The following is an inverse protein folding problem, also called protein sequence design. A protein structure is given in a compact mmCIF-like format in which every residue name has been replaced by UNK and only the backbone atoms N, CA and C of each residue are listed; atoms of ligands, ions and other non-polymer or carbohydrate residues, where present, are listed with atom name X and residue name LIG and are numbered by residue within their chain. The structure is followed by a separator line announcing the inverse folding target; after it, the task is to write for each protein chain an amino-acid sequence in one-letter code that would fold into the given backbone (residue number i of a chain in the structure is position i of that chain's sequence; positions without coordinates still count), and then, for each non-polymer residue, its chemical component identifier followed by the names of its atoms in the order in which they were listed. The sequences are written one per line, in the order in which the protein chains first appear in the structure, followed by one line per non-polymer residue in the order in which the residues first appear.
data_IF_861631067211
#
_entry.id   IF_861631067211
#
_cell.length_a   1.000
_cell.length_b   1.000
_cell.length_c   1.000
_cell.angle_alpha   90.00
_cell.angle_beta   90.00
_cell.angle_gamma   90.00
#
_symmetry.space_group_name_H-M   'P 1'
#
loop_
_entity.id
_entity.type
_entity.pdbx_description
1 polymer ?
#
# COMPACT_ATOMS: atom_id res chain seq x y z
N UNK A 1 -23.18 -49.35 14.41
CA UNK A 1 -23.80 -48.20 15.14
C UNK A 1 -22.97 -47.29 14.07
N UNK A 2 -23.48 -46.29 13.13
CA UNK A 2 -23.28 -45.79 12.28
C UNK A 2 -23.47 -44.18 13.16
N UNK A 3 -22.09 -43.48 13.11
CA UNK A 3 -21.50 -42.25 13.48
C UNK A 3 -22.09 -41.08 12.30
N UNK A 4 -23.46 -40.61 12.80
CA UNK A 4 -23.81 -39.48 12.10
C UNK A 4 -22.38 -38.14 11.96
N UNK A 5 -21.63 -37.73 11.14
CA UNK A 5 -21.62 -36.67 11.14
C UNK A 5 -21.99 -35.43 11.33
N UNK A 6 -22.10 -34.47 12.49
CA UNK A 6 -22.89 -33.51 12.43
C UNK A 6 -22.55 -32.68 11.64
N UNK A 7 -23.65 -32.72 10.11
CA UNK A 7 -23.59 -31.82 9.32
C UNK A 7 -24.07 -30.89 10.25
N UNK A 8 -23.56 -29.73 10.57
CA UNK A 8 -23.93 -28.18 11.21
C UNK A 8 -22.73 -27.40 11.62
N UNK A 9 -21.87 -27.27 11.47
CA UNK A 9 -20.51 -25.96 11.35
C UNK A 9 -21.02 -25.05 11.10
N UNK A 10 -21.73 -23.54 11.47
CA UNK A 10 -21.41 -22.42 10.32
C UNK A 10 -20.56 -21.88 9.43
N UNK A 11 -21.04 -22.10 8.30
CA UNK A 11 -20.42 -21.98 7.49
C UNK A 11 -20.47 -20.15 7.66
N UNK A 12 -18.43 -20.27 7.73
CA UNK A 12 -17.63 -19.20 7.73
C UNK A 12 -17.27 -18.58 6.13
N UNK A 13 -17.88 -17.59 5.65
CA UNK A 13 -17.35 -16.50 4.51
C UNK A 13 -16.49 -15.73 4.80
N UNK A 14 -15.45 -15.33 4.26
CA UNK A 14 -14.09 -14.84 4.43
C UNK A 14 -13.64 -13.97 3.06
N UNK A 15 -12.35 -13.07 3.11
CA UNK A 15 -11.76 -12.63 2.35
C UNK A 15 -9.73 -13.61 2.97
N UNK A 16 -9.66 -13.84 1.85
CA UNK A 16 -8.48 -14.73 2.08
C UNK A 16 -7.38 -13.97 1.61
N UNK A 17 -6.42 -13.61 2.06
CA UNK A 17 -4.81 -12.71 1.70
C UNK A 17 -3.49 -13.91 1.97
N UNK A 18 -2.94 -13.68 0.80
CA UNK A 18 -1.70 -15.07 1.01
C UNK A 18 -0.70 -13.79 0.59
N UNK A 19 0.16 -13.76 1.77
CA UNK A 19 1.45 -13.16 1.56
C UNK A 19 2.62 -13.59 0.74
N UNK A 20 3.58 -12.78 0.42
CA UNK A 20 4.40 -13.21 -0.35
C UNK A 20 5.01 -14.42 0.53
N UNK A 21 6.41 -15.20 -0.03
CA UNK A 21 7.04 -16.05 0.69
C UNK A 21 8.13 -17.13 0.20
N UNK A 22 7.70 -16.86 -1.05
CA UNK A 22 8.98 -17.61 -2.20
C UNK A 22 8.15 -19.30 -2.16
N UNK A 23 9.14 -20.47 -1.98
CA UNK A 23 8.36 -21.42 -1.79
C UNK A 23 7.78 -22.12 -0.37
N UNK A 24 7.88 -21.41 0.77
CA UNK A 24 7.28 -21.61 1.86
C UNK A 24 5.73 -21.41 1.34
N UNK A 25 5.49 -20.68 0.62
CA UNK A 25 4.05 -20.42 0.21
C UNK A 25 2.89 -21.96 -0.06
N UNK A 26 3.96 -22.89 -0.16
CA UNK A 26 3.53 -24.29 -0.30
C UNK A 26 2.65 -24.83 1.09
N UNK A 27 3.12 -24.43 2.01
CA UNK A 27 2.20 -24.32 3.18
C UNK A 27 0.87 -24.04 3.49
N UNK A 28 0.32 -22.80 2.46
CA UNK A 28 -1.23 -22.42 2.41
C UNK A 28 -2.14 -23.18 1.27
N UNK A 29 -1.02 -24.61 1.07
CA UNK A 29 -1.98 -25.43 0.22
C UNK A 29 -2.74 -26.21 1.56
N UNK A 30 -1.96 -26.39 2.55
CA UNK A 30 -2.65 -27.33 3.65
C UNK A 30 -3.34 -26.32 4.56
N UNK A 31 -2.88 -25.01 4.98
CA UNK A 31 -3.86 -24.23 5.95
C UNK A 31 -4.94 -24.14 4.90
N UNK A 32 -5.29 -23.17 3.78
CA UNK A 32 -6.49 -23.51 3.05
C UNK A 32 -7.36 -24.84 3.01
N UNK A 33 -7.08 -26.22 2.75
CA UNK A 33 -7.29 -27.32 2.81
C UNK A 33 -8.24 -27.50 4.55
N UNK A 34 -7.18 -26.93 5.82
CA UNK A 34 -7.65 -27.39 7.07
C UNK A 34 -8.84 -25.69 7.32
N UNK A 35 -8.87 -24.80 6.78
CA UNK A 35 -10.05 -23.76 7.05
C UNK A 35 -10.85 -24.27 5.83
N UNK A 36 -11.13 -25.26 5.04
CA UNK A 36 -12.46 -25.41 4.69
C UNK A 36 -13.28 -26.49 5.28
N UNK A 37 -12.04 -27.28 5.49
CA UNK A 37 -12.60 -28.60 7.02
C UNK A 37 -13.13 -27.90 8.01
N UNK A 38 -13.00 -26.88 8.48
CA UNK A 38 -13.73 -26.23 9.39
C UNK A 38 -14.53 -25.02 9.15
N UNK A 39 -15.39 -25.24 7.78
CA UNK A 39 -16.90 -25.06 7.41
C UNK A 39 -16.01 -23.00 6.78
N UNK A 40 -14.93 -22.98 6.61
CA UNK A 40 -14.30 -21.63 5.99
C UNK A 40 -14.43 -21.81 4.51
N UNK A 41 -15.32 -20.62 4.03
CA UNK A 41 -15.38 -20.32 2.46
C UNK A 41 -15.01 -19.09 2.04
N UNK A 42 -14.43 -18.95 0.19
CA UNK A 42 -13.95 -17.78 0.23
C UNK A 42 -14.52 -16.86 -0.49
N UNK A 43 -15.11 -15.64 0.17
CA UNK A 43 -15.35 -14.62 -0.82
C UNK A 43 -14.47 -13.84 -1.84
N UNK A 44 -13.76 -13.89 -1.54
CA UNK A 44 -12.16 -13.52 -2.21
C UNK A 44 -11.13 -13.65 -2.19
N UNK A 45 -10.02 -13.80 -2.58
CA UNK A 45 -8.46 -14.24 -2.26
C UNK A 45 -7.64 -12.89 -3.32
N UNK A 46 -6.93 -12.38 -2.22
CA UNK A 46 -6.15 -11.38 -2.77
C UNK A 46 -4.32 -12.39 -2.03
N UNK A 47 -3.65 -12.13 -3.06
CA UNK A 47 -2.44 -12.40 -3.52
C UNK A 47 -0.78 -11.58 -3.92
N UNK A 48 0.12 -12.16 -3.12
CA UNK A 48 1.42 -11.53 -3.74
C UNK A 48 2.25 -12.30 -4.18
N UNK A 49 2.94 -12.24 -5.00
CA UNK A 49 4.19 -13.07 -5.27
C UNK A 49 4.00 -14.35 -5.79
N UNK A 50 4.68 -15.79 -5.01
CA UNK A 50 4.61 -16.79 -4.47
C UNK A 50 3.03 -17.42 -4.45
N UNK A 51 2.78 -16.51 -3.24
CA UNK A 51 1.10 -16.86 -2.87
C UNK A 51 0.42 -16.43 -3.91
N UNK A 52 0.52 -15.46 -5.04
CA UNK A 52 -0.47 -15.64 -6.55
C UNK A 52 -0.42 -16.74 -6.97
N UNK A 53 0.66 -17.26 -7.21
CA UNK A 53 0.28 -19.01 -8.09
C UNK A 53 -0.90 -20.14 -6.98
N UNK A 54 -0.63 -19.89 -6.01
CA UNK A 54 -1.30 -20.84 -5.24
C UNK A 54 -3.13 -20.00 -5.09
N UNK A 55 -2.92 -18.94 -4.54
CA UNK A 55 -4.67 -18.38 -4.72
C UNK A 55 -5.31 -18.19 -6.35
N UNK A 56 -4.56 -18.38 -7.36
CA UNK A 56 -4.78 -18.47 -8.62
C UNK A 56 -5.54 -20.16 -8.78
N UNK A 57 -4.85 -21.07 -8.47
CA UNK A 57 -5.03 -22.16 -8.38
C UNK A 57 -6.35 -22.41 -7.56
N UNK A 58 -6.33 -22.02 -6.43
CA UNK A 58 -7.40 -22.08 -5.71
C UNK A 58 -9.20 -21.32 -6.32
N UNK A 59 -8.88 -20.25 -7.19
CA UNK A 59 -9.88 -19.46 -7.21
C UNK A 59 -10.24 -20.16 -8.86
N UNK A 60 -9.60 -20.95 -9.72
CA UNK A 60 -9.69 -21.43 -11.01
C UNK A 60 -10.45 -22.71 -10.98
N UNK A 61 -10.63 -23.11 -9.43
CA UNK A 61 -12.11 -24.26 -9.30
C UNK A 61 -11.24 -25.18 -9.02
N UNK A 62 -9.50 -25.39 -8.07
CA UNK A 62 -9.08 -26.67 -7.54
C UNK A 62 -10.05 -26.84 -6.10
N UNK A 63 -10.04 -27.93 -6.16
CA UNK A 63 -10.81 -27.93 -4.86
C UNK A 63 -8.88 -28.35 -3.67
N UNK A 64 -9.18 -27.99 -2.39
CA UNK A 64 -8.16 -27.93 -1.55
C UNK A 64 -7.64 -28.91 -1.92
N UNK A 65 -7.80 -30.30 -1.49
CA UNK A 65 -7.07 -31.62 -1.95
C UNK A 65 -6.45 -31.77 -2.90
N UNK A 66 -7.36 -31.09 -4.57
CA UNK A 66 -6.49 -31.14 -5.76
C UNK A 66 -5.10 -30.65 -5.41
N UNK A 67 -5.67 -29.11 -4.78
CA UNK A 67 -4.06 -28.20 -4.90
C UNK A 67 -2.85 -28.66 -3.95
N UNK A 68 -3.33 -29.43 -2.28
CA UNK A 68 -2.32 -30.21 -2.12
C UNK A 68 -1.56 -31.20 -2.83
N UNK A 69 -2.51 -32.15 -3.43
CA UNK A 69 -1.80 -33.03 -3.98
C UNK A 69 -0.87 -32.57 -5.34
N UNK A 70 -1.23 -31.16 -6.19
CA UNK A 70 -1.02 -30.88 -6.91
C UNK A 70 0.68 -29.91 -6.47
N UNK A 71 0.28 -29.73 -5.51
CA UNK A 71 1.62 -28.87 -4.92
C UNK A 71 2.74 -29.68 -4.77
N UNK A 72 2.16 -30.94 -4.21
CA UNK A 72 3.29 -31.83 -3.55
C UNK A 72 4.07 -32.83 -4.70
N UNK A 73 3.39 -33.07 -6.28
CA UNK A 73 3.99 -33.32 -7.08
C UNK A 73 4.66 -32.30 -8.37
N UNK A 74 4.54 -31.25 -7.97
CA UNK A 74 5.31 -30.36 -8.22
C UNK A 74 6.48 -30.22 -8.43
N UNK A 75 7.49 -30.13 -9.60
CA UNK A 75 9.07 -29.26 -9.49
C UNK A 75 8.73 -28.36 -9.38
N UNK A 76 9.51 -27.40 -8.35
CA UNK A 76 9.33 -26.07 -7.76
C UNK A 76 11.12 -25.93 -8.60
N UNK A 77 11.72 -26.13 -8.96
CA UNK A 77 13.13 -26.06 -9.33
C UNK A 77 12.68 -25.65 -11.51
N UNK A 78 11.78 -26.38 -11.18
CA UNK A 78 11.07 -25.71 -13.08
C UNK A 78 10.46 -24.57 -13.33
N UNK A 79 10.21 -23.88 -12.16
CA UNK A 79 9.44 -22.49 -11.97
C UNK A 79 10.29 -21.30 -12.72
N UNK A 80 11.72 -21.26 -13.08
CA UNK A 80 12.48 -20.65 -13.83
C UNK A 80 13.07 -21.40 -15.02
N UNK A 81 13.46 -20.81 -16.15
CA UNK A 81 13.95 -21.20 -17.34
C UNK A 81 15.03 -21.07 -17.11
N UNK A 82 15.79 -21.85 -18.26
CA UNK A 82 17.63 -21.85 -17.98
C UNK A 82 18.19 -21.00 -17.56
N UNK A 83 19.40 -20.77 -17.08
CA UNK A 83 20.35 -19.39 -16.89
C UNK A 83 20.96 -18.98 -18.02
N UNK A 84 20.52 -18.11 -18.59
CA UNK A 84 20.68 -17.63 -19.90
C UNK A 84 22.06 -16.54 -19.92
N UNK A 85 22.92 -16.86 -20.20
CA UNK A 85 24.64 -15.89 -19.77
C UNK A 85 24.45 -14.96 -21.15
N UNK A 86 23.37 -14.86 -22.40
CA UNK A 86 22.82 -14.10 -23.42
C UNK A 86 21.72 -13.01 -22.72
N UNK A 87 21.12 -13.41 -22.10
CA UNK A 87 20.38 -12.31 -21.24
C UNK A 87 20.71 -11.59 -20.23
N UNK A 88 21.98 -11.54 -19.64
CA UNK A 88 23.10 -10.76 -19.13
C UNK A 88 23.46 -9.61 -20.01
N UNK A 89 23.04 -9.50 -21.48
CA UNK A 89 23.27 -8.26 -21.60
C UNK A 89 22.55 -7.66 -21.72
N UNK A 90 21.12 -7.72 -22.06
CA UNK A 90 19.76 -7.20 -21.89
C UNK A 90 19.27 -6.83 -20.72
N UNK A 91 19.70 -7.64 -19.61
CA UNK A 91 19.28 -7.86 -17.78
C UNK A 91 20.57 -8.07 -17.13
N UNK A 92 21.65 -7.73 -17.58
CA UNK A 92 23.22 -7.78 -16.71
C UNK A 92 22.42 -8.47 -15.27
N UNK A 93 21.46 -7.71 -14.61
CA UNK A 93 20.58 -8.43 -13.49
C UNK A 93 19.74 -9.43 -13.46
N UNK A 94 19.74 -10.22 -13.93
CA UNK A 94 18.26 -11.18 -13.79
C UNK A 94 19.60 -12.33 -13.94
N UNK A 95 18.83 -13.11 -13.10
CA UNK A 95 19.64 -14.33 -12.99
C UNK A 95 18.89 -15.55 -13.80
N UNK A 96 17.30 -15.31 -14.33
CA UNK A 96 16.81 -16.27 -15.47
C UNK A 96 16.47 -15.85 -16.07
N UNK A 97 16.18 -15.86 -17.61
CA UNK A 97 15.61 -15.51 -18.54
C UNK A 97 14.50 -14.54 -18.52
N UNK A 98 13.26 -15.90 -18.12
CA UNK A 98 11.98 -15.93 -17.81
C UNK A 98 11.08 -16.42 -16.59
N UNK A 99 10.00 -16.36 -15.89
CA UNK A 99 9.76 -17.28 -15.44
C UNK A 99 8.88 -17.99 -16.21
N UNK A 100 8.76 -18.99 -15.98
CA UNK A 100 7.47 -20.35 -16.08
C UNK A 100 6.38 -20.40 -15.30
N UNK A 101 6.08 -20.13 -14.39
CA UNK A 101 4.98 -19.69 -13.55
C UNK A 101 3.87 -20.06 -14.53
N UNK A 102 3.48 -19.04 -15.78
CA UNK A 102 2.41 -19.15 -15.95
C UNK A 102 2.08 -20.39 -17.09
N UNK A 103 3.32 -20.98 -17.27
CA UNK A 103 3.17 -22.39 -18.46
C UNK A 103 2.58 -23.33 -17.05
N UNK A 104 3.41 -23.14 -15.80
CA UNK A 104 3.14 -24.51 -14.86
C UNK A 104 1.96 -23.81 -14.26
N UNK A 105 1.02 -22.60 -14.00
CA UNK A 105 -0.21 -22.57 -13.59
C UNK A 105 -0.96 -23.19 -15.03
N UNK A 106 -1.23 -22.87 -16.42
CA UNK A 106 -1.44 -23.69 -17.27
C UNK A 106 -1.67 -25.23 -17.17
N UNK A 107 -0.22 -25.82 -16.70
CA UNK A 107 -0.27 -27.55 -16.89
C UNK A 107 -1.26 -28.00 -15.74
N UNK A 108 -1.05 -26.85 -14.53
CA UNK A 108 -1.58 -27.47 -13.55
C UNK A 108 -3.36 -27.66 -13.39
N UNK A 109 -3.50 -26.88 -14.16
CA UNK A 109 -5.15 -26.61 -14.84
C UNK A 109 -5.45 -27.38 -16.34
N UNK A 110 -4.45 -28.97 -16.44
CA UNK A 110 -5.07 -29.27 -17.43
C UNK A 110 -4.98 -28.42 -18.88
N UNK A 111 -4.17 -27.43 -19.08
CA UNK A 111 -4.11 -26.56 -20.17
C UNK A 111 -5.04 -25.51 -20.49
N UNK A 112 -5.90 -25.08 -19.53
CA UNK A 112 -6.75 -23.85 -19.18
C UNK A 112 -6.09 -23.07 -18.97
N UNK A 113 -6.34 -21.66 -19.52
CA UNK A 113 -5.61 -20.21 -18.89
C UNK A 113 -7.34 -19.06 -18.72
N UNK A 114 -7.83 -19.37 -17.34
CA UNK A 114 -9.19 -18.48 -17.37
C UNK A 114 -8.38 -17.04 -17.44
N UNK A 115 -9.18 -16.41 -17.63
CA UNK A 115 -9.26 -15.09 -17.63
C UNK A 115 -9.77 -14.73 -15.86
N UNK A 116 -9.67 -13.30 -15.74
CA UNK A 116 -10.06 -13.09 -14.27
C UNK A 116 -11.96 -12.88 -13.87
N UNK A 117 -12.20 -12.53 -14.90
CA UNK A 117 -14.05 -12.78 -15.06
C UNK A 117 -14.16 -14.19 -15.04
N UNK A 118 -13.41 -15.21 -15.49
CA UNK A 118 -13.74 -16.30 -15.17
C UNK A 118 -13.55 -17.40 -14.52
N UNK A 119 -13.02 -16.98 -13.51
CA UNK A 119 -12.28 -17.30 -12.14
C UNK A 119 -13.89 -17.33 -11.07
N UNK A 120 -13.63 -18.82 -10.46
CA UNK A 120 -14.60 -19.20 -9.67
C UNK A 120 -14.97 -18.38 -8.25
N UNK A 121 -14.32 -17.69 -8.21
CA UNK A 121 -14.03 -17.32 -6.76
C UNK A 121 -12.92 -15.95 -7.44
N UNK A 122 -13.82 -14.51 -7.12
CA UNK A 122 -12.78 -13.31 -7.28
C UNK A 122 -11.27 -13.41 -6.78
N UNK A 123 -10.36 -13.23 -7.84
CA UNK A 123 -8.72 -13.53 -7.13
C UNK A 123 -8.72 -11.68 -7.93
N UNK A 124 -7.42 -11.53 -6.97
CA UNK A 124 -6.49 -10.02 -6.93
C UNK A 124 -4.85 -10.37 -6.88
N UNK A 125 -4.72 -10.18 -7.74
CA UNK A 125 -2.94 -9.96 -7.56
C UNK A 125 -2.23 -8.94 -7.98
N UNK A 126 -1.21 -8.62 -7.47
CA UNK A 126 -0.10 -7.59 -7.10
C UNK A 126 1.50 -7.03 -8.03
N UNK A 127 1.36 -6.37 -8.99
CA UNK A 127 3.12 -5.82 -9.11
C UNK A 127 3.16 -4.33 -8.69
N UNK A 128 4.44 -4.00 -8.78
CA UNK A 128 4.61 -2.43 -8.50
C UNK A 128 5.26 -2.12 -9.80
N UNK A 129 4.83 -0.97 -10.08
CA UNK A 129 5.36 -0.81 -11.14
C UNK A 129 7.22 0.77 -10.54
N UNK A 130 8.34 0.26 -10.85
CA UNK A 130 9.18 0.93 -10.00
C UNK A 130 9.23 2.66 -11.05
N UNK A 131 9.04 2.42 -12.30
CA UNK A 131 8.82 3.74 -12.52
C UNK A 131 7.93 5.16 -11.51
N UNK A 132 6.61 4.93 -12.35
CA UNK A 132 5.78 5.55 -10.98
C UNK A 132 5.38 5.60 -9.75
N UNK A 133 6.29 4.44 -9.20
CA UNK A 133 6.24 4.25 -7.92
C UNK A 133 4.57 2.96 -6.96
N UNK A 134 4.45 2.96 -8.22
CA UNK A 134 2.63 2.99 -7.81
C UNK A 134 2.04 1.07 -8.15
N UNK A 135 1.48 0.88 -7.22
CA UNK A 135 0.73 -0.49 -7.05
C UNK A 135 -0.30 -0.78 -8.75
N UNK A 136 0.28 -1.80 -9.37
CA UNK A 136 -0.85 -2.16 -10.02
C UNK A 136 -1.62 -3.22 -9.67
N UNK A 137 -2.69 -3.40 -9.30
CA UNK A 137 -3.97 -4.59 -8.97
C UNK A 137 -4.53 -5.31 -10.35
N UNK A 138 -4.18 -6.32 -10.13
CA UNK A 138 -4.45 -7.21 -11.30
C UNK A 138 -5.88 -8.04 -11.19
N UNK A 139 -7.05 -8.05 -11.51
CA UNK A 139 -8.60 -8.21 -10.77
C UNK A 139 -9.67 -8.65 -11.91
N UNK A 140 -10.45 -8.97 -11.86
CA UNK A 140 -11.63 -8.81 -12.32
C UNK A 140 -12.21 -7.39 -12.30
N UNK A 141 -12.13 -6.65 -11.12
CA UNK A 141 -12.27 -5.16 -11.31
C UNK A 141 -11.82 -4.25 -12.19
N UNK A 142 -10.45 -4.55 -12.35
CA UNK A 142 -9.13 -3.62 -13.18
C UNK A 142 -8.93 -3.87 -14.64
N UNK A 143 -8.83 -5.17 -14.62
CA UNK A 143 -8.40 -5.76 -16.03
C UNK A 143 -9.16 -7.51 -15.85
N UNK A 144 -10.44 -7.81 -16.57
CA UNK A 144 -11.13 -8.62 -16.48
C UNK A 144 -11.11 -9.82 -17.11
N UNK A 145 -10.82 -9.02 -18.39
CA UNK A 145 -10.45 -9.95 -20.02
C UNK A 145 -8.78 -10.00 -19.75
N UNK A 146 -7.80 -9.87 -18.92
CA UNK A 146 -6.28 -10.66 -19.21
C UNK A 146 -6.51 -11.95 -18.13
N UNK A 147 -5.51 -12.40 -18.85
CA UNK A 147 -5.53 -14.07 -18.63
C UNK A 147 -4.94 -13.98 -17.22
N UNK A 148 -5.56 -14.72 -16.21
CA UNK A 148 -4.78 -15.21 -15.09
C UNK A 148 -3.14 -15.48 -15.34
N UNK A 149 -2.68 -16.33 -16.27
CA UNK A 149 -1.27 -16.61 -16.23
C UNK A 149 -0.44 -15.23 -16.83
N UNK A 150 -0.81 -14.16 -17.24
CA UNK A 150 -0.40 -13.02 -17.74
C UNK A 150 -0.04 -12.19 -16.48
N UNK A 151 -1.26 -12.24 -15.54
CA UNK A 151 -1.03 -11.51 -14.20
C UNK A 151 0.13 -12.68 -13.16
N UNK A 152 0.25 -13.21 -13.27
CA UNK A 152 1.03 -14.44 -12.37
C UNK A 152 2.28 -14.19 -13.20
N UNK A 153 2.64 -14.26 -14.32
CA UNK A 153 4.13 -13.43 -14.80
C UNK A 153 5.01 -12.31 -14.42
N UNK A 154 3.61 -11.27 -14.28
CA UNK A 154 4.40 -10.09 -13.84
C UNK A 154 3.83 -10.02 -12.09
N UNK A 155 3.31 -10.61 -11.33
CA UNK A 155 3.43 -10.54 -10.47
C UNK A 155 4.56 -11.72 -9.34
N UNK A 156 5.05 -12.60 -10.00
CA UNK A 156 6.71 -13.30 -10.25
C UNK A 156 7.86 -12.65 -10.64
N UNK A 157 7.74 -11.74 -11.31
CA UNK A 157 8.96 -11.37 -11.97
C UNK A 157 9.50 -10.66 -10.53
N UNK A 158 10.19 -11.32 -9.80
CA UNK A 158 11.11 -11.20 -8.64
C UNK A 158 12.55 -10.45 -9.44
N UNK A 159 12.67 -8.83 -8.63
CA UNK A 159 13.78 -7.97 -9.27
C UNK A 159 15.38 -9.44 -9.21
N UNK A 160 16.01 -9.20 -9.60
CA UNK A 160 17.08 -9.94 -9.98
C UNK A 160 17.39 -11.88 -10.14
N UNK A 161 16.21 -12.40 -10.13
CA UNK A 161 15.81 -13.72 -10.19
C UNK A 161 15.32 -13.36 -12.13
N UNK A 162 14.08 -12.73 -11.58
CA UNK A 162 13.66 -12.72 -13.23
C UNK A 162 13.92 -11.51 -14.22
N UNK A 163 13.53 -11.33 -15.27
CA UNK A 163 13.29 -10.09 -15.90
C UNK A 163 11.93 -9.69 -15.53
N UNK A 164 12.44 -7.82 -15.30
CA UNK A 164 10.70 -7.37 -15.34
C UNK A 164 10.02 -7.17 -16.20
N UNK A 165 8.45 -6.92 -15.97
CA UNK A 165 7.60 -6.74 -17.22
C UNK A 165 7.60 -5.58 -17.75
N UNK A 166 8.02 -5.09 -19.14
CA UNK A 166 7.78 -3.97 -19.38
C UNK A 166 6.58 -3.92 -20.57
N UNK A 167 5.96 -2.68 -20.49
CA UNK A 167 4.72 -2.76 -21.12
C UNK A 167 4.07 -0.94 -20.88
N UNK A 168 4.31 -0.42 -22.08
CA UNK A 168 3.76 1.53 -22.22
C UNK A 168 4.64 2.01 -21.42
N UNK A 169 6.17 1.60 -21.74
CA UNK A 169 6.38 2.96 -20.50
C UNK A 169 6.70 2.25 -19.45
N UNK A 170 5.87 1.75 -18.96
CA UNK A 170 6.32 1.09 -17.42
C UNK A 170 7.17 -0.17 -17.16
N UNK A 171 7.77 -0.41 -16.02
CA UNK A 171 8.61 -0.89 -15.91
C UNK A 171 7.93 -1.99 -14.40
N UNK A 172 7.61 -2.79 -14.50
CA UNK A 172 6.55 -3.90 -13.15
C UNK A 172 7.62 -5.02 -12.96
N UNK A 173 7.34 -5.27 -11.52
CA UNK A 173 8.06 -6.11 -10.81
C UNK A 173 6.78 -6.51 -9.79
N UNK A 174 7.45 -7.97 -9.04
CA UNK A 174 6.93 -8.50 -8.38
C UNK A 174 6.81 -7.48 -7.06
N UNK A 175 5.54 -7.64 -6.75
CA UNK A 175 5.38 -6.31 -5.49
C UNK A 175 5.75 -6.65 -3.96
N UNK A 176 6.45 -7.78 -3.60
CA UNK A 176 6.87 -8.22 -2.62
C UNK A 176 8.10 -7.07 -1.96
N UNK A 177 8.68 -6.55 -2.94
CA UNK A 177 9.54 -5.57 -2.47
C UNK A 177 8.83 -3.86 -2.22
N UNK A 178 7.65 -4.00 -1.76
CA UNK A 178 6.51 -2.63 -1.60
C UNK A 178 5.16 -3.20 -0.66
N UNK A 179 5.26 -4.73 -0.92
CA UNK A 179 3.97 -5.64 0.17
C UNK A 179 4.16 -6.82 0.37
N UNK A 180 4.59 -7.31 1.21
CA UNK A 180 4.26 -8.64 1.48
C UNK A 180 3.24 -9.86 1.37
N UNK A 181 1.74 -8.88 2.15
CA UNK A 181 0.61 -9.20 2.18
C UNK A 181 0.04 -8.07 1.58
N UNK A 182 -1.03 -7.57 0.40
CA UNK A 182 -1.70 -6.60 -0.04
C UNK A 182 -3.16 -6.55 0.84
N UNK A 183 -3.21 -6.22 2.21
CA UNK A 183 -4.41 -6.78 3.14
C UNK A 183 -5.33 -5.64 3.12
N UNK A 184 -5.13 -4.37 2.11
CA UNK A 184 -6.24 -3.07 1.57
C UNK A 184 -6.68 -3.36 0.53
N UNK A 185 -6.58 -4.50 0.07
CA UNK A 185 -7.44 -5.18 -1.13
C UNK A 185 -8.73 -5.54 -0.67
N UNK A 186 -8.63 -6.16 0.59
CA UNK A 186 -10.17 -7.04 0.81
C UNK A 186 -11.04 -6.03 1.20
N UNK A 187 -10.71 -4.62 2.32
CA UNK A 187 -11.38 -3.88 2.90
C UNK A 187 -12.05 -3.18 1.01
N UNK A 188 -11.67 -3.20 0.32
CA UNK A 188 -12.24 -2.80 -0.64
C UNK A 188 -13.52 -3.08 -1.23
N UNK A 189 -14.15 -4.03 -1.12
CA UNK A 189 -15.26 -5.27 -1.20
C UNK A 189 -16.35 -4.96 -0.64
N UNK A 190 -16.20 -3.59 -0.13
CA UNK A 190 -17.38 -3.16 1.02
C UNK A 190 -18.31 -3.55 1.51
N UNK A 191 -17.93 -4.68 2.77
CA UNK A 191 -18.49 -5.63 3.33
C UNK A 191 -17.89 -6.13 4.26
N UNK A 192 -19.14 -7.07 5.74
CA UNK A 192 -18.64 -7.15 6.68
C UNK A 192 -17.59 -8.39 7.24
N UNK A 193 -17.44 -9.44 6.18
CA UNK A 193 -16.82 -10.19 6.17
C UNK A 193 -15.15 -10.32 6.87
N UNK A 194 -15.13 -11.42 7.69
CA UNK A 194 -13.44 -11.54 8.05
C UNK A 194 -12.42 -11.40 7.38
N UNK A 195 -11.44 -10.97 7.34
CA UNK A 195 -10.35 -11.25 6.85
C UNK A 195 -9.39 -11.91 7.62
N UNK A 196 -8.66 -13.05 6.66
CA UNK A 196 -7.69 -13.93 7.23
C UNK A 196 -6.12 -13.66 6.30
N UNK A 197 -5.38 -13.52 6.80
CA UNK A 197 -3.94 -13.52 6.01
C UNK A 197 -3.18 -15.12 6.61
N UNK A 198 -2.80 -15.67 5.53
CA UNK A 198 -1.57 -16.66 5.78
C UNK A 198 -0.26 -15.55 5.20
N UNK A 199 0.56 -15.82 5.90
CA UNK A 199 1.79 -15.71 6.38
C UNK A 199 2.78 -16.36 6.98
N UNK A 200 4.18 -16.43 6.37
CA UNK A 200 5.50 -17.22 6.88
C UNK A 200 5.85 -16.21 8.11
N UNK A 201 5.60 -17.32 9.43
CA UNK A 201 6.23 -17.00 10.47
C UNK A 201 7.56 -16.30 10.57
N UNK A 202 7.71 -15.29 11.03
CA UNK A 202 8.81 -14.58 11.41
C UNK A 202 10.05 -15.33 12.38
N UNK A 203 10.71 -15.60 11.46
CA UNK A 203 12.15 -15.89 12.14
C UNK A 203 13.27 -15.14 12.03
N UNK A 204 14.15 -14.93 13.52
CA UNK A 204 14.62 -13.65 13.94
C UNK A 204 15.78 -14.56 13.57
N UNK A 205 16.60 -13.99 12.13
CA UNK A 205 17.53 -14.52 11.79
C UNK A 205 18.44 -13.39 12.13
N UNK A 206 19.29 -13.81 13.24
CA UNK A 206 20.47 -12.96 14.00
C UNK A 206 21.83 -13.06 13.09
N UNK A 207 22.02 -13.83 12.24
CA UNK A 207 23.13 -14.16 11.46
C UNK A 207 23.48 -12.99 10.62
N UNK A 208 24.50 -12.10 10.80
CA UNK A 208 25.13 -11.17 9.96
C UNK A 208 25.01 -11.67 8.69
N UNK A 209 24.60 -10.18 7.78
CA UNK A 209 24.86 -10.13 6.57
C UNK A 209 25.44 -10.93 5.78
N UNK A 210 25.21 -12.11 4.98
CA UNK A 210 26.82 -12.79 4.26
C UNK A 210 27.11 -12.13 3.21
N UNK A 211 26.04 -11.41 2.45
CA UNK A 211 26.43 -10.02 1.28
C UNK A 211 26.01 -8.55 1.23
N UNK A 212 26.12 -7.83 0.35
CA UNK A 212 26.06 -6.72 0.37
C UNK A 212 24.17 -6.62 -0.59
N UNK A 213 23.83 -7.62 -1.25
CA UNK A 213 22.76 -7.95 -1.65
C UNK A 213 21.86 -8.38 -0.67
N UNK A 214 22.12 -9.31 0.11
CA UNK A 214 21.19 -9.78 1.45
C UNK A 214 20.80 -8.97 2.49
N UNK A 215 22.07 -8.07 2.55
CA UNK A 215 21.76 -6.78 3.41
C UNK A 215 20.82 -5.63 2.93
N UNK A 216 21.04 -5.62 1.55
CA UNK A 216 19.79 -4.72 1.00
C UNK A 216 18.29 -5.18 1.13
N UNK A 217 18.04 -6.41 0.76
CA UNK A 217 16.99 -7.37 1.35
C UNK A 217 16.45 -7.33 2.48
N UNK A 218 17.26 -7.47 3.71
CA UNK A 218 16.93 -6.80 4.80
C UNK A 218 16.11 -5.52 4.93
N UNK A 219 16.88 -4.75 4.68
CA UNK A 219 16.90 -3.20 4.64
C UNK A 219 15.24 -3.66 4.05
N UNK A 220 15.27 -3.58 3.02
CA UNK A 220 13.84 -3.36 1.89
C UNK A 220 12.59 -4.57 2.16
N UNK A 221 13.13 -5.66 2.93
CA UNK A 221 12.23 -6.94 4.02
C UNK A 221 11.93 -5.69 5.60
N UNK A 222 12.39 -5.46 6.12
CA UNK A 222 12.39 -4.48 7.24
C UNK A 222 11.24 -3.36 7.00
N UNK A 223 11.60 -2.45 6.01
CA UNK A 223 10.40 -1.32 5.62
C UNK A 223 9.40 -2.02 5.52
N UNK A 224 8.89 -2.90 4.64
CA UNK A 224 7.93 -3.86 3.67
C UNK A 224 7.21 -4.08 5.47
N UNK A 225 7.37 -5.04 5.82
CA UNK A 225 7.38 -5.30 6.86
C UNK A 225 6.20 -4.66 7.79
N UNK A 226 7.08 -3.57 8.49
CA UNK A 226 6.85 -2.35 9.59
C UNK A 226 5.46 -1.69 9.02
N UNK A 227 5.20 -1.51 7.38
CA UNK A 227 4.02 -0.84 6.84
C UNK A 227 2.84 -1.74 6.97
N UNK A 228 3.11 -3.32 6.19
CA UNK A 228 1.80 -3.97 6.71
C UNK A 228 1.62 -4.35 7.69
N UNK A 229 1.99 -4.36 9.05
CA UNK A 229 2.12 -4.79 9.96
C UNK A 229 1.22 -3.35 10.23
N UNK A 230 1.71 -2.57 10.58
CA UNK A 230 0.83 -0.86 10.52
C UNK A 230 -0.54 -1.13 9.77
N UNK A 231 -0.72 -1.30 8.50
CA UNK A 231 -2.38 -1.87 7.70
C UNK A 231 -2.71 -2.50 8.63
N UNK A 232 -2.13 -4.19 9.00
CA UNK A 232 -3.21 -4.92 9.49
C UNK A 232 -3.21 -4.57 11.29
N UNK A 233 -2.80 -3.66 11.97
CA UNK A 233 -3.43 -3.02 12.66
C UNK A 233 -4.63 -1.98 12.24
N UNK A 234 -4.74 -1.41 11.69
CA UNK A 234 -5.92 -0.45 11.40
C UNK A 234 -7.31 -1.16 10.58
N UNK A 235 -7.04 -2.21 10.01
CA UNK A 235 -7.71 -3.10 9.70
C UNK A 235 -8.74 -3.71 10.44
N UNK A 236 -10.11 -3.49 10.24
CA UNK A 236 -10.72 -4.19 11.38
C UNK A 236 -11.07 -5.58 11.08
N UNK A 237 -11.27 -6.78 11.67
CA UNK A 237 -11.61 -8.33 11.60
C UNK A 237 -10.75 -8.42 10.79
N UNK A 238 -9.45 -8.31 10.77
CA UNK A 238 -8.36 -9.33 10.48
C UNK A 238 -7.84 -10.36 11.25
N UNK A 239 -7.97 -11.24 10.79
CA UNK A 239 -7.02 -12.23 11.60
C UNK A 239 -6.05 -12.81 10.42
N UNK A 240 -4.73 -12.92 11.53
CA UNK A 240 -3.20 -13.01 10.88
C UNK A 240 -2.78 -14.50 11.53
N UNK A 241 -2.79 -15.31 10.20
CA UNK A 241 -1.73 -16.76 10.61
C UNK A 241 -0.47 -17.18 10.33
N UNK A 242 0.00 -16.85 11.54
CA UNK A 242 1.49 -17.04 11.12
C UNK A 242 2.17 -18.72 11.18
N UNK A 243 2.71 -19.15 9.96
CA UNK A 243 3.02 -20.68 9.67
C UNK A 243 4.63 -20.50 9.81
N UNK A 244 4.40 -21.58 10.87
CA UNK A 244 5.90 -21.61 11.19
C UNK A 244 6.54 -23.07 9.97
N UNK A 245 7.44 -22.12 8.74
CA UNK A 245 7.97 -22.64 7.88
C UNK A 245 9.67 -23.66 8.32
N UNK A 246 9.73 -23.40 9.23
CA UNK A 246 10.95 -24.21 10.44
C UNK A 246 12.34 -23.15 9.24
N UNK A 247 13.55 -23.61 9.46
CA UNK A 247 14.65 -23.31 8.73
C UNK A 247 14.69 -23.18 7.23
N UNK A 248 13.77 -23.35 6.42
CA UNK A 248 13.59 -23.25 4.59
C UNK A 248 13.81 -21.99 4.60
N UNK A 249 14.33 -21.88 3.22
CA UNK A 249 15.01 -20.19 2.59
C UNK A 249 14.11 -20.23 1.49
N UNK A 250 13.24 -19.27 1.24
CA UNK A 250 11.97 -18.71 0.73
C UNK A 250 12.50 -19.17 -0.61
N UNK A 251 14.31 -19.07 -1.33
CA UNK A 251 14.62 -19.23 -2.59
C UNK A 251 14.74 -20.56 -2.48
N UNK A 252 14.79 -21.37 -1.68
CA UNK A 252 15.20 -22.69 -1.89
C UNK A 252 14.04 -23.32 -2.66
N UNK A 253 14.43 -24.09 -3.91
CA UNK A 253 13.51 -24.57 -5.09
C UNK A 253 13.61 -26.02 -4.95
N UNK A 254 15.06 -26.46 -4.71
CA UNK A 254 15.21 -27.93 -4.64
C UNK A 254 14.58 -28.81 -3.44
N UNK A 255 13.24 -28.45 -2.77
CA UNK A 255 12.65 -29.10 -1.45
C UNK A 255 12.69 -30.77 -2.11
N UNK A 256 12.75 -31.51 -1.06
CA UNK A 256 12.33 -32.82 -1.42
C UNK A 256 10.87 -32.79 -0.87
N UNK A 257 10.33 -33.95 -0.92
CA UNK A 257 8.96 -34.76 -0.98
C UNK A 257 8.26 -34.43 0.21
N UNK A 258 9.47 -34.83 1.32
CA UNK A 258 9.34 -35.03 2.45
C UNK A 258 9.19 -33.15 2.83
N UNK A 259 10.17 -33.11 2.69
CA UNK A 259 10.08 -31.13 3.34
C UNK A 259 8.83 -30.13 2.81
N UNK A 260 7.96 -30.80 1.57
CA UNK A 260 7.11 -29.92 1.35
C UNK A 260 6.01 -30.79 2.23
N UNK A 261 5.66 -32.10 2.44
CA UNK A 261 4.81 -32.58 3.29
C UNK A 261 4.87 -31.91 4.45
N UNK A 262 5.90 -31.60 5.37
CA UNK A 262 6.38 -30.76 6.63
C UNK A 262 6.11 -29.51 6.41
N UNK A 263 5.90 -28.94 5.18
CA UNK A 263 5.46 -27.39 5.26
C UNK A 263 3.49 -27.41 4.79
N UNK A 264 3.03 -28.30 4.53
CA UNK A 264 1.50 -28.25 4.32
C UNK A 264 1.65 -28.85 5.50
N UNK A 265 1.74 -29.62 6.09
CA UNK A 265 1.19 -29.76 7.44
C UNK A 265 1.77 -28.73 8.42
N UNK A 266 2.62 -27.81 8.27
CA UNK A 266 2.93 -26.68 9.34
C UNK A 266 1.49 -25.39 8.87
N UNK A 267 1.07 -25.75 7.65
CA UNK A 267 0.05 -24.95 7.39
C UNK A 267 -1.46 -25.47 7.79
N UNK A 268 -1.58 -26.62 8.33
CA UNK A 268 -2.58 -27.22 8.79
C UNK A 268 -2.57 -26.92 10.21
N UNK A 269 -1.67 -27.02 10.82
CA UNK A 269 -1.25 -26.75 12.21
C UNK A 269 -1.31 -25.34 12.72
N UNK A 270 -1.01 -24.72 11.83
CA UNK A 270 -1.24 -23.16 11.84
C UNK A 270 -2.49 -22.91 12.00
N UNK A 271 -3.42 -23.39 11.12
CA UNK A 271 -4.95 -22.93 11.25
C UNK A 271 -5.65 -23.50 12.84
N UNK A 272 -5.61 -25.22 12.75
CA UNK A 272 -5.82 -26.03 14.02
C UNK A 272 -5.67 -24.75 15.61
N UNK A 273 -4.37 -24.15 15.28
CA UNK A 273 -3.64 -23.75 16.44
C UNK A 273 -4.39 -22.11 16.64
N UNK A 274 -4.57 -21.30 15.66
CA UNK A 274 -5.61 -20.11 15.08
C UNK A 274 -6.77 -20.29 15.81
N UNK A 275 -7.43 -21.40 14.95
CA UNK A 275 -9.29 -21.68 15.97
C UNK A 275 -9.36 -21.78 16.92
N UNK A 276 -8.18 -22.02 17.83
CA UNK A 276 -8.39 -22.46 19.11
C UNK A 276 -8.16 -20.97 19.71
N UNK A 277 -7.51 -19.80 18.99
CA UNK A 277 -7.55 -18.46 19.44
C UNK A 277 -8.67 -17.93 19.13
N UNK A 278 -8.96 -17.58 17.86
CA UNK A 278 -9.66 -17.16 17.22
C UNK A 278 -11.30 -17.58 17.47
N UNK A 279 -11.56 -19.00 17.72
CA UNK A 279 -13.13 -19.87 17.36
C UNK A 279 -13.04 -19.85 16.23
N UNK A 280 -13.93 -20.59 15.78
CA UNK A 280 -14.51 -21.84 14.25
C UNK A 280 -15.06 -20.31 13.69
N UNK A 281 -15.35 -19.55 13.94
CA UNK A 281 -16.01 -18.29 13.10
C UNK A 281 -15.41 -17.22 12.67
N UNK A 282 -13.98 -16.91 13.32
CA UNK A 282 -12.63 -16.28 12.73
C UNK A 282 -13.08 -14.59 12.79
N UNK A 283 -14.79 -14.27 13.89
CA UNK A 283 -15.34 -13.26 14.18
C UNK A 283 -14.82 -12.63 15.57
N UNK A 284 -13.90 -11.29 15.14
CA UNK A 284 -13.74 -10.85 16.32
C UNK A 284 -14.19 -9.91 16.68
N UNK A 285 -15.18 -10.95 17.75
CA UNK A 285 -15.64 -9.73 19.00
C UNK A 285 -14.34 -9.31 20.38
N UNK A 286 -13.62 -8.19 19.30
CA UNK A 286 -12.80 -7.24 19.99
C UNK A 286 -12.00 -7.52 21.14
N UNK A 287 -10.87 -9.30 20.94
CA UNK A 287 -10.30 -8.71 22.07
C UNK A 287 -8.57 -8.96 21.50
N UNK A 288 -7.78 -7.67 20.58
CA UNK A 288 -6.56 -8.09 20.36
C UNK A 288 -5.68 -8.32 21.44
N UNK A 289 -4.81 -9.41 21.55
CA UNK A 289 -4.07 -9.26 23.01
C UNK A 289 -3.06 -8.20 22.83
N UNK A 290 -3.58 -7.00 23.49
CA UNK A 290 -2.82 -5.83 23.97
C UNK A 290 -2.08 -6.26 24.98
N UNK A 291 -0.84 -6.95 24.64
CA UNK A 291 0.60 -7.04 24.67
C UNK A 291 1.92 -6.19 24.03
N UNK A 292 1.13 -5.09 23.58
CA UNK A 292 2.34 -4.18 22.69
C UNK A 292 1.35 -3.43 23.57
N UNK A 293 2.49 -2.48 24.39
CA UNK A 293 2.46 -1.47 25.32
C UNK A 293 1.66 -0.45 24.64
N UNK A 294 0.97 0.12 25.74
CA UNK A 294 -0.01 1.44 26.12
C UNK A 294 1.10 2.43 25.57
N UNK A 295 2.00 2.41 24.62
CA UNK A 295 2.57 3.79 23.96
C UNK A 295 2.34 4.72 22.89
N UNK A 296 1.72 3.60 21.58
CA UNK A 296 1.32 3.83 20.88
C UNK A 296 -0.32 3.99 20.20
N UNK A 297 -0.85 4.23 20.89
CA UNK A 297 -2.34 3.95 20.73
C UNK A 297 -3.04 5.80 20.44
N UNK A 298 -2.30 6.52 20.61
CA UNK A 298 -2.76 8.06 20.88
C UNK A 298 -2.56 8.76 19.25
N UNK A 299 -1.85 8.42 18.53
CA UNK A 299 -1.65 8.57 17.11
C UNK A 299 -2.58 8.32 16.15
N UNK A 300 -3.83 9.08 15.72
CA UNK A 300 -4.54 8.91 14.88
C UNK A 300 -4.18 8.59 13.58
N UNK A 301 -2.93 9.08 12.84
CA UNK A 301 -2.05 8.70 11.49
C UNK A 301 -2.67 7.41 10.66
N UNK A 302 -3.14 6.54 11.39
CA UNK A 302 -2.94 5.20 10.48
C UNK A 302 -3.96 4.83 9.69
N UNK A 303 -5.30 5.69 9.78
CA UNK A 303 -6.22 5.23 8.57
C UNK A 303 -6.04 5.72 7.33
N UNK A 304 -5.00 6.90 7.35
CA UNK A 304 -5.24 7.37 6.02
C UNK A 304 -4.62 6.45 4.63
N UNK A 305 -3.44 5.58 5.20
CA UNK A 305 -2.50 4.93 4.00
C UNK A 305 -3.88 3.47 3.92
N UNK A 306 -5.08 2.96 4.67
CA UNK A 306 -5.89 1.97 4.04
C UNK A 306 -6.96 2.35 2.72
N UNK A 307 -7.34 3.62 3.16
CA UNK A 307 -8.20 4.44 2.18
C UNK A 307 -7.58 4.70 0.76
N UNK A 308 -6.18 5.20 0.92
CA UNK A 308 -5.84 5.26 -0.59
C UNK A 308 -5.58 4.16 -1.06
N UNK A 309 -4.81 3.01 -0.50
CA UNK A 309 -4.86 1.90 -1.44
C UNK A 309 -6.58 0.86 -1.74
N UNK A 310 -7.35 1.23 -0.78
CA UNK A 310 -8.45 0.83 -1.44
C UNK A 310 -9.40 1.87 -2.70
N UNK A 311 -9.20 3.30 -2.14
CA UNK A 311 -9.59 4.08 -3.52
C UNK A 311 -8.75 3.25 -4.94
N UNK A 312 -7.77 2.98 -4.90
CA UNK A 312 -6.87 2.61 -6.52
C UNK A 312 -7.12 1.16 -6.67
N UNK A 313 -7.85 0.08 -5.75
CA UNK A 313 -8.11 -0.77 -6.02
C UNK A 313 -9.86 -0.70 -6.31
N UNK A 314 -10.45 -0.23 -6.26
CA UNK A 314 -12.19 0.53 -6.51
C UNK A 314 -12.24 1.37 -7.70
N UNK A 315 -11.19 1.76 -8.32
CA UNK A 315 -11.15 2.96 -9.96
C UNK A 315 -11.56 3.83 -9.36
N UNK A 316 -12.06 4.41 -7.69
CA UNK A 316 -11.81 5.96 -7.46
C UNK A 316 -10.61 5.96 -7.56
N UNK A 317 -10.31 7.37 -8.23
CA UNK A 317 -8.87 7.69 -7.72
C UNK A 317 -8.98 8.01 -6.48
N UNK A 318 -7.69 7.94 -5.98
CA UNK A 318 -7.79 7.60 -3.94
C UNK A 318 -8.19 9.98 -3.88
N UNK A 319 -9.01 10.05 -3.37
CA UNK A 319 -8.78 11.29 -2.83
C UNK A 319 -7.29 11.33 -2.15
N UNK A 320 -6.59 11.88 -2.95
CA UNK A 320 -4.50 12.15 -2.52
C UNK A 320 -4.96 12.29 -1.30
N UNK A 321 -4.26 11.68 0.22
CA UNK A 321 -4.29 11.54 1.17
C UNK A 321 -3.49 13.46 1.07
N UNK A 322 -4.03 14.19 1.22
CA UNK A 322 -3.68 15.51 1.58
C UNK A 322 -3.61 15.61 3.11
N UNK A 323 -2.38 15.97 3.25
CA UNK A 323 -1.87 15.43 4.55
C UNK A 323 -0.28 16.69 5.30
N UNK A 324 -0.62 17.83 3.62
CA UNK A 324 0.84 18.82 3.43
C UNK A 324 -0.48 20.15 3.72
N UNK A 325 0.71 21.04 4.59
CA UNK A 325 0.11 22.19 4.86
C UNK A 325 1.19 23.11 2.96
N UNK A 326 0.86 23.54 2.22
CA UNK A 326 1.43 23.91 0.95
C UNK A 326 1.71 25.76 1.38
N UNK A 327 2.75 26.37 1.61
CA UNK A 327 3.01 27.61 2.04
C UNK A 327 3.72 27.97 0.34
N UNK A 328 2.43 29.22 -0.64
CA UNK A 328 3.15 29.57 -1.83
C UNK A 328 3.46 31.16 -1.14
N UNK A 329 4.11 31.54 -1.97
CA UNK A 329 4.76 32.75 -1.69
C UNK A 329 5.98 32.89 -3.14
N UNK A 330 5.93 34.75 -3.29
CA UNK A 330 7.24 34.97 -4.17
C UNK A 330 8.77 35.14 -3.92
N UNK A 331 9.23 34.43 -4.37
CA UNK A 331 11.08 34.10 -3.83
C UNK A 331 11.71 35.44 -3.46
N UNK A 332 11.03 37.00 -3.91
CA UNK A 332 11.29 37.95 -3.70
C UNK A 332 10.86 38.28 -2.15
N UNK A 333 9.82 38.00 -1.82
CA UNK A 333 9.52 37.42 -0.62
C UNK A 333 9.91 37.26 0.75
N UNK A 334 11.13 36.21 0.48
CA UNK A 334 11.45 34.91 1.46
C UNK A 334 11.54 34.92 2.98
N UNK A 335 11.82 36.09 3.34
CA UNK A 335 11.52 36.85 4.85
C UNK A 335 10.26 36.57 5.26
N UNK A 336 9.05 36.58 4.58
CA UNK A 336 7.74 36.22 4.95
C UNK A 336 7.35 34.75 5.21
N UNK A 337 8.14 34.33 4.62
CA UNK A 337 8.31 32.36 3.93
C UNK A 337 9.07 32.23 5.81
N UNK A 338 10.21 32.62 6.06
CA UNK A 338 11.13 32.25 7.10
C UNK A 338 10.61 32.69 8.39
N UNK A 339 9.88 33.38 8.57
CA UNK A 339 8.55 33.94 9.84
C UNK A 339 7.60 33.03 9.59
N UNK A 340 6.85 32.61 8.46
CA UNK A 340 5.74 31.74 9.10
C UNK A 340 5.94 30.52 9.37
N UNK A 341 7.24 29.32 8.80
CA UNK A 341 8.28 28.39 9.11
C UNK A 341 8.58 28.41 10.87
N UNK A 342 9.12 29.45 10.55
CA UNK A 342 9.33 29.51 11.94
C UNK A 342 8.28 29.69 13.30
N UNK A 343 6.79 30.29 13.26
CA UNK A 343 5.90 30.14 14.14
C UNK A 343 5.10 28.81 13.23
N UNK A 344 5.08 27.78 12.45
CA UNK A 344 4.69 26.56 12.54
C UNK A 344 5.66 25.36 12.80
N UNK A 345 6.98 25.85 13.09
CA UNK A 345 7.60 24.37 13.51
C UNK A 345 7.08 24.15 15.12
N UNK A 346 6.84 24.50 16.50
CA UNK A 346 6.12 24.25 16.97
C UNK A 346 4.82 22.65 16.96
N UNK A 347 4.24 23.29 15.60
CA UNK A 347 3.22 22.48 15.46
C UNK A 347 3.20 21.28 14.20
N UNK A 348 4.15 21.54 13.49
CA UNK A 348 5.27 20.43 12.90
C UNK A 348 5.65 19.26 13.72
N UNK A 349 6.58 19.54 14.97
CA UNK A 349 6.89 18.99 15.88
C UNK A 349 6.26 18.21 16.70
N UNK A 350 4.85 18.76 16.82
CA UNK A 350 4.03 17.90 17.81
C UNK A 350 2.94 16.71 16.77
N UNK A 351 3.74 17.02 15.45
CA UNK A 351 3.20 16.08 14.37
C UNK A 351 1.63 16.25 13.58
N UNK A 352 1.51 17.64 13.81
CA UNK A 352 0.10 18.25 13.27
C UNK A 352 -0.08 18.16 12.01
N UNK A 353 0.83 18.82 11.03
CA UNK A 353 0.85 18.43 9.63
C UNK A 353 2.48 18.46 9.03
N UNK A 354 2.70 18.11 7.89
CA UNK A 354 3.94 18.49 7.30
C UNK A 354 3.82 19.87 6.33
N UNK A 355 4.18 20.45 6.20
CA UNK A 355 5.21 21.97 5.29
C UNK A 355 5.60 21.53 4.38
N UNK A 356 4.87 21.84 3.36
CA UNK A 356 6.03 22.00 2.16
C UNK A 356 6.13 22.96 1.50
N UNK A 357 7.17 23.44 0.99
CA UNK A 357 7.66 24.40 0.09
C UNK A 357 8.21 24.28 -1.02
N UNK A 358 8.66 24.84 -2.16
CA UNK A 358 9.59 24.73 -3.49
C UNK A 358 10.59 24.82 -2.82
N UNK A 359 11.19 25.31 -1.85
CA UNK A 359 12.80 25.47 -1.03
C UNK A 359 13.16 23.58 -1.05
N UNK A 360 12.36 22.72 -1.18
CA UNK A 360 12.09 21.23 -0.44
C UNK A 360 12.86 20.53 -1.90
N UNK A 361 12.62 21.47 -3.11
CA UNK A 361 13.11 20.94 -4.41
C UNK A 361 14.51 20.16 -4.57
N UNK A 362 15.07 19.38 -4.69
CA UNK A 362 16.17 18.99 -4.58
C UNK A 362 16.80 19.14 -6.03
N UNK A 363 18.03 19.61 -5.91
CA UNK A 363 19.04 20.36 -7.20
C UNK A 363 18.83 18.95 -8.24
N UNK A 364 18.44 19.10 -9.53
CA UNK A 364 18.09 18.22 -10.41
C UNK A 364 17.17 17.16 -10.67
N UNK A 365 16.34 17.55 -9.44
CA UNK A 365 15.34 16.62 -9.97
C UNK A 365 13.79 17.57 -10.54
N UNK A 366 12.81 16.72 -11.33
CA UNK A 366 11.88 17.45 -12.02
C UNK A 366 11.18 18.55 -11.32
N UNK A 367 11.59 19.79 -11.41
CA UNK A 367 10.62 20.76 -10.98
C UNK A 367 9.19 20.83 -11.32
N UNK A 368 8.71 20.61 -12.32
CA UNK A 368 7.11 20.61 -12.42
C UNK A 368 6.44 19.61 -11.59
N UNK A 369 7.40 18.52 -12.24
CA UNK A 369 6.84 17.11 -10.94
C UNK A 369 6.48 17.18 -10.17
N UNK A 370 7.41 17.80 -9.10
CA UNK A 370 7.28 17.97 -7.87
C UNK A 370 6.70 18.88 -7.45
N UNK A 371 6.65 20.04 -8.11
CA UNK A 371 5.19 20.84 -7.39
C UNK A 371 4.11 20.07 -7.73
N UNK A 372 3.58 19.58 -8.80
CA UNK A 372 2.43 18.79 -9.10
C UNK A 372 1.98 18.40 -7.74
N UNK A 373 3.06 17.15 -7.61
CA UNK A 373 2.97 16.48 -6.89
C UNK A 373 2.62 16.96 -5.24
N UNK A 374 3.52 17.97 -4.71
CA UNK A 374 3.11 18.86 -3.33
C UNK A 374 1.82 19.60 -3.72
N UNK A 375 1.13 20.25 -4.82
CA UNK A 375 -0.46 20.88 -4.75
C UNK A 375 -1.41 19.71 -5.01
N UNK A 376 -1.17 18.51 -5.10
CA UNK A 376 -1.99 17.64 -5.33
C UNK A 376 -1.72 16.71 -3.47
N UNK A 377 -0.90 16.83 -3.03
CA UNK A 377 -0.75 16.14 -1.76
C UNK A 377 -1.68 17.44 -0.49
N UNK A 378 -1.89 18.60 -1.33
CA UNK A 378 -2.25 19.83 -0.28
C UNK A 378 -3.37 19.82 0.44
N UNK A 379 -3.82 19.91 1.75
CA UNK A 379 -5.05 19.88 2.54
C UNK A 379 -5.13 21.32 2.70
N UNK A 380 -4.12 22.14 2.64
CA UNK A 380 -4.09 23.50 3.25
C UNK A 380 -3.19 24.48 2.66
N UNK A 381 -3.78 25.28 1.98
CA UNK A 381 -2.82 25.93 1.23
C UNK A 381 -2.27 27.59 1.94
N UNK A 382 -1.33 27.77 2.15
CA UNK A 382 -1.16 29.22 2.53
C UNK A 382 -0.34 30.15 1.30
N UNK A 383 -1.31 31.44 1.45
CA UNK A 383 -0.86 31.58 0.20
C UNK A 383 -0.29 33.91 1.11
N UNK A 384 0.70 33.86 0.61
CA UNK A 384 1.56 34.96 0.94
C UNK A 384 1.83 36.04 0.33
N UNK A 385 0.20 36.97 0.15
CA UNK A 385 -0.08 37.54 -0.93
C UNK A 385 0.48 39.03 -0.36
N UNK A 386 1.58 39.25 -1.47
CA UNK A 386 1.94 40.69 -1.20
C UNK A 386 1.99 41.15 -3.27
N UNK A 387 2.29 42.22 -3.85
CA UNK A 387 2.27 42.43 -5.05
C UNK A 387 3.23 42.00 -5.90
N UNK A 388 4.40 41.34 -5.26
CA UNK A 388 5.07 40.07 -5.83
C UNK A 388 4.53 39.19 -6.14
N UNK A 389 3.66 38.58 -5.51
CA UNK A 389 3.09 37.24 -5.42
C UNK A 389 2.32 38.11 -6.30
N UNK A 390 1.50 38.57 -6.62
CA UNK A 390 0.53 38.71 -7.78
C UNK A 390 0.97 38.60 -9.25
N UNK A 391 1.98 39.69 -9.38
CA UNK A 391 3.25 39.65 -10.36
C UNK A 391 3.64 38.38 -10.86
N UNK A 392 3.62 37.43 -10.33
CA UNK A 392 3.92 36.24 -10.29
C UNK A 392 3.26 35.15 -11.65
N UNK A 393 3.46 35.01 -12.80
CA UNK A 393 2.77 34.42 -13.45
C UNK A 393 2.32 33.16 -13.17
N UNK A 394 3.34 32.62 -12.44
CA UNK A 394 3.58 31.01 -12.43
C UNK A 394 2.40 30.79 -11.15
N UNK A 395 2.64 31.78 -10.00
CA UNK A 395 1.74 31.54 -9.16
C UNK A 395 0.09 31.50 -9.82
N UNK A 396 0.26 32.77 -10.24
CA UNK A 396 -1.63 33.43 -11.21
C UNK A 396 -1.92 32.63 -11.79
N UNK A 397 -1.26 31.23 -12.47
CA UNK A 397 -1.95 30.89 -13.98
C UNK A 397 -1.44 28.94 -13.05
N UNK A 398 -0.65 28.50 -12.36
CA UNK A 398 -1.03 27.28 -12.21
C UNK A 398 -1.49 27.19 -10.76
N UNK A 399 -0.82 27.51 -9.96
CA UNK A 399 -0.81 27.09 -8.20
C UNK A 399 -2.45 27.77 -8.01
N UNK A 400 -2.78 29.06 -7.87
CA UNK A 400 -3.83 29.65 -7.51
C UNK A 400 -4.98 29.36 -8.35
N UNK A 401 -4.61 28.46 -9.53
CA UNK A 401 -5.75 28.31 -10.46
C UNK A 401 -6.26 26.80 -9.80
N UNK A 402 -5.12 25.96 -9.76
CA UNK A 402 -5.70 24.48 -8.76
C UNK A 402 -6.00 24.48 -7.63
N UNK A 403 -5.51 25.42 -6.53
CA UNK A 403 -6.15 25.86 -4.92
C UNK A 403 -7.80 25.99 -5.27
N UNK A 404 -8.08 27.21 -5.97
CA UNK A 404 -9.03 27.59 -5.73
C UNK A 404 -10.22 26.35 -6.82
N UNK A 405 -10.02 25.87 -7.63
CA UNK A 405 -10.69 24.46 -8.49
C UNK A 405 -10.63 23.05 -6.85
N UNK A 406 -10.05 23.32 -6.26
CA UNK A 406 -9.43 22.29 -5.32
C UNK A 406 -10.84 22.56 -3.67
N UNK A 407 -10.34 23.92 -3.57
CA UNK A 407 -11.28 24.69 -2.71
C UNK A 407 -12.82 24.31 -3.13
N UNK A 408 -13.30 24.59 -4.90
CA UNK A 408 -14.97 24.32 -4.79
C UNK A 408 -15.11 23.02 -4.88
N UNK A 409 -14.37 21.53 -4.80
CA UNK A 409 -14.57 20.66 -4.66
C UNK A 409 -14.55 20.38 -2.98
N UNK A 410 -14.29 20.94 -2.15
CA UNK A 410 -13.97 20.85 -1.31
C UNK A 410 -12.97 20.16 -0.22
N UNK A 411 -11.81 20.10 -1.17
CA UNK A 411 -10.65 19.41 -0.90
C UNK A 411 -9.53 19.84 -0.68
N UNK A 412 -9.24 21.32 -0.85
CA UNK A 412 -8.46 22.05 0.08
C UNK A 412 -9.05 23.55 0.33
N UNK A 413 -8.39 23.84 1.99
CA UNK A 413 -8.59 25.03 2.52
C UNK A 413 -7.78 26.33 2.19
N UNK A 414 -7.78 26.75 1.57
CA UNK A 414 -7.05 28.26 1.10
C UNK A 414 -7.18 29.13 2.56
N UNK A 415 -6.38 29.83 3.05
CA UNK A 415 -5.65 30.83 3.88
C UNK A 415 -4.75 31.79 2.93
N UNK A 416 -5.96 32.48 2.55
CA UNK A 416 -4.53 33.59 1.77
C UNK A 416 -4.52 35.17 2.67
N UNK A 417 -3.32 34.92 2.96
CA UNK A 417 -2.66 36.24 4.12
C UNK A 417 -1.94 37.39 3.50
N UNK A 418 -3.28 38.33 4.06
CA UNK A 418 -2.33 40.03 3.30
C UNK A 418 -0.91 40.63 3.92
N UNK A 419 -0.33 39.83 3.44
CA UNK A 419 1.27 40.42 3.41
C UNK A 419 1.51 41.74 3.73
N UNK A 420 1.44 42.96 2.43
CA UNK A 420 1.28 43.96 2.20
C UNK A 420 0.12 44.58 1.44
N UNK A 421 0.24 45.33 1.10
CA UNK A 421 -0.99 45.91 0.46
C UNK A 421 -1.66 45.85 -1.19
N UNK A 422 -2.44 45.56 -1.82
CA UNK A 422 -2.17 44.82 -2.89
C UNK A 422 -3.36 45.14 -3.73
N UNK A 423 -3.51 45.05 -5.24
CA UNK A 423 -4.82 44.46 -5.96
C UNK A 423 -5.36 43.63 -5.84
N UNK A 424 -5.49 43.06 -4.66
CA UNK A 424 -6.35 41.81 -4.36
C UNK A 424 -7.83 41.94 -5.10
N UNK A 425 -8.26 42.49 -4.89
CA UNK A 425 -9.87 42.73 -5.56
C UNK A 425 -10.06 42.63 -6.82
N UNK A 426 -9.18 42.97 -7.67
CA UNK A 426 -8.82 42.45 -9.49
C UNK A 426 -8.81 41.16 -9.41
N UNK A 427 -8.04 40.18 -8.79
CA UNK A 427 -8.21 38.54 -8.50
C UNK A 427 -9.05 37.77 -7.54
N UNK A 428 -8.92 36.54 -8.34
CA UNK A 428 -10.13 35.47 -7.42
C UNK A 428 -9.95 35.64 -6.18
N UNK A 429 -9.04 35.75 -5.90
CA UNK A 429 -9.02 36.19 -3.71
C UNK A 429 -9.66 36.68 -3.55
N UNK A 430 -10.50 37.97 -3.80
CA UNK A 430 -11.93 38.40 -3.29
C UNK A 430 -13.04 37.39 -2.94
N UNK A 431 -13.16 36.61 -3.79
CA UNK A 431 -13.97 35.85 -2.92
C UNK A 431 -13.98 34.74 -1.75
N UNK A 432 -12.86 34.86 -1.40
CA UNK A 432 -11.81 34.11 -0.51
C UNK A 432 -12.07 34.67 0.79
N UNK A 433 -12.01 34.54 1.73
CA UNK A 433 -12.21 35.25 3.35
C UNK A 433 -10.35 35.21 3.18
N UNK A 434 -9.93 36.63 3.29
CA UNK A 434 -8.50 36.67 4.43
C UNK A 434 -8.49 35.84 5.34
N UNK A 435 -7.47 35.66 5.74
CA UNK A 435 -6.69 35.03 7.02
C UNK A 435 -6.44 36.11 8.07
N UNK A 436 -6.30 37.35 7.91
CA UNK A 436 -5.92 38.27 8.50
C UNK A 436 -6.52 40.03 7.70
N UNK A 437 -6.74 41.09 8.04
CA UNK A 437 -7.33 41.79 7.77
C UNK A 437 -6.41 42.78 6.25
N UNK A 438 -7.01 42.68 5.11
CA UNK A 438 -6.60 43.35 4.21
C UNK A 438 -5.89 45.02 4.38
N UNK A 439 -7.17 44.96 5.16
CA UNK A 439 -6.78 46.83 5.72
C UNK A 439 -5.82 46.97 6.36
N UNK A 440 -5.73 46.10 6.98
CA UNK A 440 -4.23 46.47 7.98
C UNK A 440 -3.27 44.85 7.87
N UNK A 441 -2.85 45.34 6.81
CA UNK A 441 -1.70 44.00 6.13
C UNK A 441 -0.62 43.41 7.11
N UNK A 442 -0.06 42.22 6.79
CA UNK A 442 1.32 42.15 8.19
C UNK A 442 2.23 43.45 8.00
N UNK A 443 3.06 44.16 6.77
CA UNK A 443 3.79 45.16 7.21
C UNK A 443 3.49 45.92 7.46
N UNK A 444 2.20 46.15 7.44
CA UNK A 444 1.59 47.74 8.73
C UNK A 444 1.86 47.50 9.98
N UNK A 445 2.02 46.44 10.47
CA UNK A 445 2.16 46.12 12.17
C UNK A 445 2.90 45.79 12.61
N UNK A 446 3.07 46.55 13.91
CA UNK A 446 4.34 46.76 15.13
C UNK A 446 4.68 45.37 15.56
N UNK A 447 5.85 44.98 15.47
CA UNK A 447 6.43 43.65 15.68
C UNK A 447 5.65 42.61 16.60
N UNK A 448 5.39 43.42 17.54
CA UNK A 448 4.41 42.54 18.99
C UNK A 448 3.10 41.95 18.41
N UNK A 449 2.45 43.21 17.52
CA UNK A 449 0.76 42.64 16.96
C UNK A 449 1.10 41.73 15.75
N UNK A 450 2.39 41.71 14.99
CA UNK A 450 2.69 40.66 13.67
C UNK A 450 3.13 39.50 14.57
N UNK A 451 3.94 39.17 15.85
CA UNK A 451 4.04 37.91 15.90
C UNK A 451 2.63 37.44 16.31
N UNK A 452 2.18 38.12 17.14
CA UNK A 452 0.84 37.74 17.38
C UNK A 452 -0.35 36.98 16.54
N UNK A 453 -0.56 37.68 15.64
CA UNK A 453 -0.97 37.84 14.43
C UNK A 453 -0.52 36.28 13.48
N UNK A 454 0.74 35.83 13.02
CA UNK A 454 1.05 35.30 12.72
C UNK A 454 1.20 34.08 13.56
N UNK A 455 1.20 33.64 14.77
CA UNK A 455 0.61 32.72 15.50
C UNK A 455 -0.88 32.59 15.28
N UNK A 456 -1.45 33.48 15.34
CA UNK A 456 -3.68 33.17 15.39
C UNK A 456 -3.73 32.78 14.23
N UNK A 457 -2.96 32.60 12.72
CA UNK A 457 -3.06 32.38 11.63
C UNK A 457 -2.43 31.34 11.44
N UNK A 458 -1.56 30.57 12.45
CA UNK A 458 -0.72 29.14 12.60
C UNK A 458 -2.01 28.50 13.31
N UNK A 459 -2.53 29.12 14.48
CA UNK A 459 -3.71 28.25 15.17
C UNK A 459 -5.18 27.79 14.21
N UNK A 460 -5.19 28.78 13.76
CA UNK A 460 -6.27 28.84 12.36
C UNK A 460 -5.92 27.30 11.65
N UNK A 461 -4.94 27.84 11.04
CA UNK A 461 -4.26 26.50 9.52
C UNK A 461 -4.46 25.36 10.57
N UNK A 462 -4.18 24.94 12.05
CA UNK A 462 -4.00 23.71 12.36
C UNK A 462 -5.71 23.38 12.41
N UNK A 463 -6.22 24.09 13.03
CA UNK A 463 -7.90 23.76 12.92
C UNK A 463 -8.69 23.34 11.59
N UNK A 464 -8.23 24.01 10.90
CA UNK A 464 -8.37 23.63 9.28
C UNK A 464 -7.97 22.25 9.19
N UNK A 465 -6.84 22.04 9.03
CA UNK A 465 -6.38 20.81 8.85
C UNK A 465 -7.08 19.64 9.89
N UNK A 466 -6.97 20.27 11.01
CA UNK A 466 -7.93 18.49 11.67
C UNK A 466 -9.66 18.56 11.31
N UNK A 467 -10.16 19.64 11.12
CA UNK A 467 -11.63 19.81 10.21
C UNK A 467 -11.53 18.45 9.46
N UNK A 468 -10.97 19.21 8.16
CA UNK A 468 -10.23 18.12 7.01
C UNK A 468 -10.61 16.44 7.30
N UNK A 469 -9.73 16.46 8.44
CA UNK A 469 -9.26 14.84 9.22
C UNK A 469 -10.76 14.45 9.20
N UNK A 470 -11.88 14.98 10.02
CA UNK A 470 -12.87 14.36 10.75
C UNK A 470 -14.51 13.76 9.70
N UNK A 471 -14.28 14.83 8.41
CA UNK A 471 -15.25 14.44 7.84
C UNK A 471 -14.84 13.54 6.53
#
# INVERSE_FOLDING_TARGET
MEIKESQNQPQVKAHLILSSGGIKCISYAGAIAELERNGVSFASVSACSAGSLIGALLCSGLTSEQLVNQILKLDFTGLFGSQNYLARFWYPFAKYEKSLVPQVFCDLLLGKNPTFAELEIPFATVGVDIISKQFLVYSDKTVPQMSVSEALKIATAVPFMTAPHKSEGRIVVDAAIATEAPVWIAPAYDDDLPIIVLQPAKHLDANPSKSVGDYINRIISAGVKSRDQQLINQIPRISVIDIDCGAVDAMQLDLPAEQKEILINSGKDAVIKAIRIYGNDFSFNGVRSTKISKAQTEDGRAASGAEELIGIFTGKLPELLRDQVFISYSHEDREWLERFQTALKPFVRNQAFEVWTDEQIKTGADWQMEIDQALNSTRVAVLLVTQNFLDSDYISNVELKHFIEESKKKNVVIFWVAVGYTAFEETPLISIQCANQPDKPLKSLSEAELDKTIIEICRKIKTAFNRLSSS
#
